data_IF_660812789845
#
_entry.id   IF_660812789845
#
_cell.length_a   1.000
_cell.length_b   1.000
_cell.length_c   1.000
_cell.angle_alpha   90.00
_cell.angle_beta   90.00
_cell.angle_gamma   90.00
#
_symmetry.space_group_name_H-M   'P 1'
#
loop_
_entity.id
_entity.type
_entity.pdbx_description
1 polymer ?
#
# COMPACT_ATOMS: atom_id res chain seq x y z
N UNK A 1 3.82 -13.68 -12.20
CA UNK A 1 2.61 -13.55 -11.65
C UNK A 1 3.19 -12.77 -9.95
N UNK A 2 2.15 -11.86 -8.99
CA UNK A 2 2.54 -11.35 -7.89
C UNK A 2 2.81 -9.98 -7.86
N UNK A 3 1.92 -9.23 -8.56
CA UNK A 3 1.33 -7.80 -8.84
C UNK A 3 1.02 -7.02 -7.41
N UNK A 4 0.03 -7.78 -7.26
CA UNK A 4 -1.46 -7.68 -6.44
C UNK A 4 -1.27 -7.31 -4.99
N UNK A 5 -1.13 -8.23 -4.03
CA UNK A 5 -0.52 -8.91 -2.98
C UNK A 5 0.64 -8.54 -3.12
N UNK A 6 2.13 -8.50 -3.40
CA UNK A 6 3.29 -8.16 -2.94
C UNK A 6 3.21 -6.56 -2.82
N UNK A 7 2.27 -6.02 -4.09
CA UNK A 7 2.44 -4.50 -4.26
C UNK A 7 1.78 -4.47 -2.56
N UNK A 8 0.49 -4.46 -2.05
CA UNK A 8 0.36 -4.52 -0.96
C UNK A 8 0.84 -4.00 0.04
N UNK A 9 1.88 -5.16 -0.02
CA UNK A 9 2.45 -6.14 1.72
C UNK A 9 3.58 -4.58 1.63
N UNK A 10 4.17 -3.93 -0.01
CA UNK A 10 5.57 -3.20 -0.36
C UNK A 10 5.01 -1.92 -0.08
N UNK A 11 3.22 -1.40 -0.39
CA UNK A 11 2.71 -0.50 0.65
C UNK A 11 2.27 -0.10 1.91
N UNK A 12 2.21 -1.48 2.88
CA UNK A 12 2.15 -1.15 3.93
C UNK A 12 3.25 -1.47 4.68
N UNK A 13 4.13 -1.84 4.11
CA UNK A 13 5.63 -1.85 4.53
C UNK A 13 6.30 -0.14 4.61
N UNK A 14 5.76 0.37 3.74
CA UNK A 14 6.26 1.90 3.34
C UNK A 14 5.01 2.82 4.18
N UNK A 15 4.17 2.40 4.61
CA UNK A 15 3.14 3.02 5.52
C UNK A 15 3.82 2.94 6.70
N UNK A 16 4.33 1.75 7.30
CA UNK A 16 4.75 1.40 8.96
C UNK A 16 6.10 2.37 8.97
N UNK A 17 7.11 1.84 8.16
CA UNK A 17 8.33 2.21 8.62
C UNK A 17 8.92 3.60 8.02
N UNK A 18 8.08 3.78 7.35
CA UNK A 18 8.74 5.14 6.24
C UNK A 18 7.45 6.52 6.59
N UNK A 19 5.97 6.35 7.31
CA UNK A 19 4.92 7.18 7.73
C UNK A 19 4.48 7.54 6.58
N UNK A 20 4.49 7.41 5.71
CA UNK A 20 3.68 7.67 4.39
C UNK A 20 2.53 7.61 4.46
N UNK A 21 1.66 8.48 3.73
CA UNK A 21 0.05 8.04 3.55
C UNK A 21 -0.29 6.74 2.27
N UNK A 22 -1.48 6.48 2.46
CA UNK A 22 -1.49 5.24 1.56
C UNK A 22 -1.74 5.37 0.09
N UNK A 23 -1.78 6.69 0.07
CA UNK A 23 -1.70 7.42 -1.19
C UNK A 23 -0.04 7.15 -1.72
N UNK A 24 0.25 8.04 -1.16
CA UNK A 24 1.61 8.11 -1.49
C UNK A 24 2.91 6.80 -1.16
N UNK A 25 2.40 6.04 -0.47
CA UNK A 25 2.57 4.67 -0.48
C UNK A 25 2.55 3.78 -1.94
N UNK A 26 1.07 3.44 -2.20
CA UNK A 26 0.63 2.78 -3.45
C UNK A 26 1.57 3.50 -4.56
N UNK A 27 1.71 5.28 -4.62
CA UNK A 27 2.28 5.39 -6.23
C UNK A 27 3.61 5.49 -5.77
N UNK A 28 4.14 5.40 -4.60
CA UNK A 28 5.42 5.04 -5.10
C UNK A 28 5.95 3.02 -5.67
N UNK A 29 4.51 2.39 -5.01
CA UNK A 29 4.92 1.24 -5.29
C UNK A 29 4.42 0.86 -6.66
N UNK A 30 4.03 1.68 -7.35
CA UNK A 30 3.21 1.51 -8.84
C UNK A 30 4.28 2.09 -9.75
N UNK A 31 5.25 3.40 -9.39
CA UNK A 31 6.28 4.14 -9.91
C UNK A 31 7.39 3.02 -10.03
N UNK A 32 7.70 2.10 -8.46
CA UNK A 32 8.96 1.59 -9.08
C UNK A 32 8.48 0.06 -9.85
N UNK A 33 7.38 -0.14 -9.58
CA UNK A 33 6.65 -1.70 -10.33
C UNK A 33 5.61 -1.79 -11.05
N UNK A 34 5.06 -1.00 -12.02
CA UNK A 34 4.07 -0.48 -12.73
C UNK A 34 2.73 -1.73 -12.61
N UNK A 35 1.63 -1.61 -12.79
CA UNK A 35 0.69 -3.08 -12.16
C UNK A 35 0.55 -3.14 -10.79
N UNK A 36 1.62 -2.75 -9.79
CA UNK A 36 1.11 -3.27 -8.69
C UNK A 36 -0.09 -2.58 -7.95
N UNK A 37 -0.69 -3.42 -6.98
CA UNK A 37 -1.56 -2.96 -6.18
C UNK A 37 -3.12 -3.17 -6.97
N UNK A 38 -3.33 -4.14 -7.60
CA UNK A 38 -4.40 -3.96 -8.80
C UNK A 38 -5.47 -3.67 -8.72
N UNK A 39 -6.43 -3.83 -7.69
CA UNK A 39 -7.61 -3.77 -7.48
C UNK A 39 -8.33 -2.56 -6.10
N UNK A 40 -9.16 -2.52 -7.06
CA UNK A 40 -9.67 -1.27 -5.62
C UNK A 40 -9.76 -1.89 -3.92
N UNK A 41 -9.82 -2.53 -4.02
CA UNK A 41 -9.99 -3.59 -2.80
C UNK A 41 -8.78 -3.71 -1.90
N UNK A 42 -7.68 -3.88 -3.09
CA UNK A 42 -6.00 -3.96 -2.46
C UNK A 42 -5.94 -2.62 -1.82
N UNK A 43 -6.04 -1.41 -2.85
CA UNK A 43 -6.24 -0.21 -2.14
C UNK A 43 -6.65 -0.17 -1.11
N UNK A 44 -7.74 -0.32 -0.85
CA UNK A 44 -8.76 -0.03 0.82
C UNK A 44 -7.95 -0.89 1.71
N UNK A 45 -7.52 -1.91 1.51
CA UNK A 45 -6.44 -3.01 2.26
C UNK A 45 -5.26 -1.44 3.47
N UNK A 46 -4.55 -1.56 2.08
CA UNK A 46 -3.18 -0.47 2.87
C UNK A 46 -4.40 0.40 3.74
N UNK A 47 -5.46 1.36 3.12
CA UNK A 47 -6.39 2.40 3.71
C UNK A 47 -6.39 2.21 5.03
N UNK A 48 -6.96 1.15 5.01
CA UNK A 48 -7.71 0.29 6.52
C UNK A 48 -6.62 -0.26 7.75
N UNK A 49 -5.35 -0.42 6.78
CA UNK A 49 -4.23 -0.46 7.83
C UNK A 49 -3.54 0.79 8.54
N UNK A 50 -3.50 1.61 7.76
CA UNK A 50 -2.89 2.93 7.99
C UNK A 50 -4.05 3.35 9.23
N UNK A 51 -5.12 3.44 8.84
CA UNK A 51 -6.53 3.91 10.02
C UNK A 51 -6.29 3.11 11.28
N UNK A 52 -6.01 1.80 10.73
CA UNK A 52 -5.88 1.15 12.29
C UNK A 52 -4.69 1.63 12.72
N UNK A 53 -3.48 1.94 12.41
CA UNK A 53 -2.42 2.25 13.16
C UNK A 53 -2.12 3.56 13.86
N UNK A 54 -3.25 4.43 13.26
CA UNK A 54 -3.54 5.62 14.07
C UNK A 54 -4.77 5.84 14.96
N UNK A 55 -5.80 4.74 14.92
CA UNK A 55 -6.39 4.08 16.18
C UNK A 55 -5.82 3.80 17.67
N UNK A 56 -5.00 3.64 17.51
CA UNK A 56 -3.30 3.27 18.69
C UNK A 56 -3.19 4.51 19.04
#
# INVERSE_FOLDING_TARGET
MGLGRTGVMAACFLVHFYGQSPEQAITNVRLLRPGSVETYEQEKAVFRYHDYLRSL
#
